data_IF_887797734959
#
_entry.id   IF_887797734959
#
_cell.length_a   1.000
_cell.length_b   1.000
_cell.length_c   1.000
_cell.angle_alpha   90.00
_cell.angle_beta   90.00
_cell.angle_gamma   90.00
#
_symmetry.space_group_name_H-M   'P 1'
#
loop_
_entity.id
_entity.type
_entity.pdbx_description
1 polymer ?
#
# COMPACT_ATOMS: atom_id res chain seq x y z
N UNK A 1 15.33 -15.93 -6.69
CA UNK A 1 13.90 -15.93 -5.96
C UNK A 1 13.95 -16.08 -4.62
N UNK A 2 13.30 -15.76 -3.68
CA UNK A 2 13.33 -15.29 -2.51
C UNK A 2 12.28 -16.04 -1.70
N UNK A 3 12.91 -16.82 -1.02
CA UNK A 3 11.63 -18.14 -0.51
C UNK A 3 11.69 -17.63 1.05
N UNK A 4 10.21 -18.10 2.00
CA UNK A 4 9.30 -17.80 3.19
C UNK A 4 9.71 -19.29 3.75
N UNK A 5 9.81 -20.62 3.07
CA UNK A 5 9.51 -21.65 3.12
C UNK A 5 9.74 -22.76 1.71
N UNK A 6 10.10 -23.97 1.47
CA UNK A 6 10.63 -24.61 0.68
C UNK A 6 8.95 -24.78 0.18
N UNK A 7 9.49 -24.72 -1.21
CA UNK A 7 8.22 -24.41 -2.04
C UNK A 7 7.24 -22.86 -2.47
N UNK A 8 7.66 -22.12 -1.03
CA UNK A 8 7.18 -20.97 -0.99
C UNK A 8 8.13 -19.64 -1.41
N UNK A 9 8.18 -19.60 -2.58
CA UNK A 9 8.67 -18.55 -3.50
C UNK A 9 7.88 -17.01 -3.75
N UNK A 10 9.01 -16.10 -3.99
CA UNK A 10 8.37 -14.76 -3.92
C UNK A 10 9.48 -13.72 -4.65
N UNK A 11 9.10 -13.00 -5.81
CA UNK A 11 9.26 -11.75 -6.23
C UNK A 11 9.30 -10.33 -5.36
N UNK A 12 8.19 -10.07 -4.57
CA UNK A 12 7.78 -8.96 -4.43
C UNK A 12 7.34 -9.09 -3.30
N UNK A 13 7.47 -7.84 -2.18
CA UNK A 13 7.26 -7.57 -1.02
C UNK A 13 6.30 -6.28 -1.42
N UNK A 14 5.35 -6.26 -0.22
CA UNK A 14 4.25 -4.94 0.10
C UNK A 14 4.76 -4.60 1.11
N UNK A 15 4.51 -3.19 1.54
CA UNK A 15 3.84 -2.81 2.19
C UNK A 15 3.11 -1.74 2.50
N UNK A 16 1.83 -2.29 3.20
CA UNK A 16 0.30 -1.91 3.27
C UNK A 16 0.10 -0.86 4.10
N UNK A 17 -0.46 0.42 3.81
CA UNK A 17 -0.46 1.57 5.37
C UNK A 17 -2.64 1.30 5.17
N UNK A 18 -2.75 1.26 6.16
CA UNK A 18 -3.83 1.11 6.32
C UNK A 18 -4.85 1.73 7.63
N UNK A 19 -5.87 2.10 7.45
CA UNK A 19 -6.65 2.81 8.31
C UNK A 19 -8.10 2.42 7.95
N UNK A 20 -9.15 2.49 9.24
CA UNK A 20 -10.66 2.92 8.95
C UNK A 20 -11.05 4.43 8.82
N UNK A 21 -11.88 4.57 8.10
CA UNK A 21 -12.40 5.52 7.66
C UNK A 21 -13.82 5.80 8.33
N UNK A 22 -14.93 6.75 8.58
CA UNK A 22 -16.26 6.92 8.89
C UNK A 22 -17.05 7.09 7.95
N UNK A 23 -18.19 6.83 7.73
CA UNK A 23 -19.55 7.08 6.79
C UNK A 23 -20.12 8.34 7.16
N UNK A 24 -19.44 8.83 8.05
CA UNK A 24 -20.32 10.37 8.48
C UNK A 24 -19.85 11.60 7.97
N UNK A 25 -20.64 12.60 7.87
CA UNK A 25 -20.47 13.63 6.72
C UNK A 25 -19.98 13.18 5.07
N UNK A 26 -20.66 12.20 4.49
CA UNK A 26 -21.21 11.70 3.44
C UNK A 26 -19.43 10.85 2.61
N UNK A 27 -18.82 10.45 3.95
CA UNK A 27 -17.66 9.98 3.86
C UNK A 27 -16.17 11.20 3.91
N UNK A 28 -16.55 12.28 4.63
CA UNK A 28 -15.65 13.40 4.21
C UNK A 28 -14.10 12.83 5.01
N UNK A 29 -13.94 11.71 5.95
CA UNK A 29 -13.07 11.28 5.92
C UNK A 29 -12.18 9.89 5.24
N UNK A 30 -12.96 9.70 4.12
CA UNK A 30 -12.64 8.83 3.01
C UNK A 30 -11.62 9.49 2.10
N UNK A 31 -12.28 10.89 1.63
CA UNK A 31 -12.16 11.73 1.00
C UNK A 31 -10.44 12.66 1.37
N UNK A 32 -10.56 12.82 2.65
CA UNK A 32 -9.26 13.47 3.37
C UNK A 32 -8.33 12.51 3.42
N UNK A 33 -8.76 11.04 3.28
CA UNK A 33 -7.14 9.90 3.51
C UNK A 33 -6.92 9.92 2.08
N UNK A 34 -7.90 10.06 0.67
CA UNK A 34 -7.29 10.32 -0.32
C UNK A 34 -6.65 11.24 -0.52
N UNK A 35 -7.04 12.62 -0.16
CA UNK A 35 -6.30 13.88 -0.45
C UNK A 35 -4.44 13.65 0.52
N UNK A 36 -4.35 12.81 1.80
CA UNK A 36 -3.45 12.69 2.19
C UNK A 36 -2.61 11.45 1.23
N UNK A 37 -2.94 10.80 0.59
CA UNK A 37 -2.64 9.91 -0.31
C UNK A 37 -1.68 10.46 -1.53
N UNK A 38 -2.48 11.13 -2.09
CA UNK A 38 -1.97 12.29 -3.00
C UNK A 38 -0.59 13.52 -2.79
N UNK A 39 -0.81 13.68 -1.80
CA UNK A 39 0.40 14.24 -0.97
C UNK A 39 1.67 13.37 -1.08
N UNK A 40 1.85 12.34 -0.94
CA UNK A 40 2.92 11.66 -1.20
C UNK A 40 3.41 10.13 -2.43
N UNK A 41 1.64 10.55 -3.20
CA UNK A 41 2.13 9.61 -4.34
C UNK A 41 3.38 9.53 -5.36
N UNK A 42 3.65 11.00 -5.35
CA UNK A 42 4.54 10.82 -6.04
C UNK A 42 6.38 10.50 -5.42
N UNK A 43 6.55 10.44 -4.31
CA UNK A 43 7.59 10.21 -3.79
C UNK A 43 7.97 8.84 -3.50
N UNK A 44 6.40 8.31 -3.14
CA UNK A 44 6.28 6.51 -3.20
C UNK A 44 6.47 5.85 -4.84
N UNK A 45 6.36 6.65 -5.51
CA UNK A 45 6.42 5.98 -7.08
C UNK A 45 8.26 6.40 -7.39
N UNK A 46 8.77 7.20 -6.46
CA UNK A 46 10.08 7.23 -6.86
C UNK A 46 11.27 5.97 -5.95
N UNK A 47 10.31 5.30 -5.22
CA UNK A 47 11.11 4.24 -4.47
C UNK A 47 11.71 3.38 -5.14
N UNK A 48 12.96 3.11 -5.35
CA UNK A 48 13.86 2.03 -5.98
C UNK A 48 13.05 0.76 -6.23
N UNK A 49 12.57 0.23 -7.25
CA UNK A 49 12.22 -1.23 -7.41
C UNK A 49 10.88 -1.11 -7.07
N UNK A 50 10.04 -0.06 -6.79
CA UNK A 50 8.67 -0.19 -7.02
C UNK A 50 7.82 -0.64 -8.23
N UNK A 51 7.12 -1.62 -7.86
CA UNK A 51 6.35 -2.42 -9.23
C UNK A 51 5.09 -1.46 -9.53
N UNK A 52 4.60 -1.12 -8.40
CA UNK A 52 2.82 -0.31 -7.87
C UNK A 52 3.12 -0.21 -6.78
N UNK A 53 2.12 0.63 -6.70
CA UNK A 53 1.13 1.73 -5.70
C UNK A 53 -0.14 1.42 -5.96
N UNK A 54 -0.78 0.94 -5.27
CA UNK A 54 -2.43 1.03 -5.72
C UNK A 54 -3.01 1.01 -4.17
N UNK A 55 -4.14 2.04 -4.05
CA UNK A 55 -5.33 1.56 -3.16
C UNK A 55 -6.47 1.08 -3.54
N UNK A 56 -6.60 0.11 -2.22
CA UNK A 56 -7.91 -0.31 -1.97
C UNK A 56 -8.66 -0.05 -0.52
N UNK A 57 -9.99 0.47 -1.50
CA UNK A 57 -11.19 0.73 -0.19
C UNK A 57 -12.18 -0.13 -0.09
N UNK A 58 -12.05 -0.67 0.81
CA UNK A 58 -13.55 -1.77 1.63
C UNK A 58 -14.74 -0.76 1.66
N UNK A 59 -15.71 -0.99 1.22
CA UNK A 59 -16.86 -0.14 1.54
C UNK A 59 -18.02 -0.86 2.78
N UNK A 60 -17.62 -2.05 3.12
CA UNK A 60 -18.38 -2.77 4.36
C UNK A 60 -17.85 -2.97 5.75
N UNK A 61 -16.32 -3.25 5.36
CA UNK A 61 -15.45 -2.94 6.72
C UNK A 61 -14.53 -1.90 6.90
N UNK A 62 -15.08 -0.39 5.60
CA UNK A 62 -14.36 0.52 6.01
C UNK A 62 -12.88 0.76 6.26
N UNK A 63 -12.10 -0.14 5.00
CA UNK A 63 -10.31 -0.23 4.83
C UNK A 63 -10.37 1.01 3.88
N UNK A 64 -9.59 1.99 4.39
CA UNK A 64 -8.11 2.87 3.14
C UNK A 64 -7.13 2.49 3.28
N UNK A 65 -6.60 1.27 2.46
CA UNK A 65 -5.28 0.75 2.13
C UNK A 65 -4.58 1.65 0.98
N UNK A 66 -3.17 1.47 1.22
CA UNK A 66 -2.43 2.08 0.44
C UNK A 66 -1.17 0.93 0.34
N UNK A 67 -0.78 0.32 -0.75
CA UNK A 67 -0.12 -0.83 -1.00
C UNK A 67 0.94 -0.72 -1.97
N UNK A 68 1.99 -0.48 -1.45
CA UNK A 68 3.54 0.06 -2.33
C UNK A 68 3.66 -1.37 -2.50
N UNK A 69 4.13 -1.71 -3.70
CA UNK A 69 4.89 -3.11 -4.38
C UNK A 69 6.11 -3.11 -4.46
N UNK A 70 7.31 -3.52 -4.12
CA UNK A 70 8.84 -3.12 -4.81
C UNK A 70 9.40 -4.75 -4.66
N UNK A 71 9.96 -4.78 -5.29
CA UNK A 71 11.21 -6.03 -5.92
C UNK A 71 11.86 -6.41 -4.47
N UNK A 72 11.46 -7.50 -4.39
CA UNK A 72 11.75 -7.81 -3.05
C UNK A 72 13.73 -7.79 -2.74
N UNK A 73 14.08 -7.98 -3.59
CA UNK A 73 15.98 -7.63 -3.32
C UNK A 73 16.32 -6.21 -3.01
N UNK A 74 15.00 -5.50 -3.46
CA UNK A 74 15.36 -3.63 -3.23
C UNK A 74 14.10 -3.09 -2.07
N UNK A 75 13.70 -3.42 -1.41
CA UNK A 75 12.94 -3.69 -0.09
C UNK A 75 13.76 -3.57 0.96
N UNK A 76 14.87 -4.08 1.00
CA UNK A 76 15.68 -3.65 2.13
C UNK A 76 16.30 -2.25 1.97
N UNK A 77 16.45 -1.87 1.45
CA UNK A 77 16.79 0.01 0.78
C UNK A 77 15.89 0.70 1.63
N UNK A 78 14.75 0.71 1.27
CA UNK A 78 13.29 1.23 1.76
C UNK A 78 13.20 1.46 2.83
N UNK A 79 13.34 0.27 3.57
CA UNK A 79 13.59 -0.32 4.78
C UNK A 79 14.38 0.43 5.80
N UNK A 80 15.47 0.82 4.79
CA UNK A 80 16.89 1.76 5.94
C UNK A 80 16.54 3.05 5.80
N UNK A 81 15.62 3.39 5.01
CA UNK A 81 14.84 4.67 5.38
C UNK A 81 13.85 5.21 5.39
N UNK A 82 13.52 4.13 6.71
CA UNK A 82 12.26 4.11 7.35
C UNK A 82 10.55 4.01 6.59
N UNK A 83 10.84 3.67 5.41
CA UNK A 83 9.81 3.76 4.78
C UNK A 83 9.26 4.81 4.36
N UNK A 84 9.72 6.14 4.51
CA UNK A 84 9.51 7.33 3.60
C UNK A 84 8.98 7.26 2.55
N UNK A 85 7.86 8.06 2.52
CA UNK A 85 7.24 8.57 3.32
C UNK A 85 6.33 8.74 4.18
N UNK A 86 6.03 6.95 4.63
CA UNK A 86 5.35 6.60 5.77
C UNK A 86 4.70 7.64 7.57
N UNK A 87 6.03 8.25 7.52
CA UNK A 87 5.76 8.90 8.53
C UNK A 87 4.73 10.07 8.22
N UNK A 88 5.34 10.87 7.37
CA UNK A 88 4.35 12.04 6.69
C UNK A 88 2.93 11.47 6.53
N UNK A 89 2.25 10.65 5.97
CA UNK A 89 1.03 9.80 5.68
C UNK A 89 0.31 9.79 6.71
N UNK A 90 0.73 9.35 8.23
CA UNK A 90 0.22 8.84 8.50
C UNK A 90 0.37 9.82 10.19
N UNK A 91 1.15 11.06 9.91
CA UNK A 91 1.28 12.29 10.73
C UNK A 91 -0.43 12.72 9.91
N UNK A 92 -0.28 12.59 9.12
CA UNK A 92 -1.85 13.83 8.13
C UNK A 92 -3.19 12.73 8.48
N UNK A 93 -2.77 11.41 8.58
CA UNK A 93 -4.02 10.63 9.04
C UNK A 93 -4.70 10.77 10.26
N UNK A 94 -3.78 10.98 11.27
CA UNK A 94 -3.94 11.05 12.66
C UNK A 94 -4.98 12.58 13.12
N UNK A 95 -4.51 13.24 11.95
CA UNK A 95 -5.48 15.06 12.37
C UNK A 95 -6.88 14.69 11.66
N UNK A 96 -7.00 13.45 10.72
CA UNK A 96 -8.47 13.62 10.37
C UNK A 96 -9.44 13.08 11.24
N UNK A 97 -10.46 14.09 11.52
CA UNK A 97 -11.95 13.62 12.23
C UNK A 97 -12.34 12.25 11.47
N UNK A 98 -12.99 11.13 12.01
CA UNK A 98 -13.17 9.88 11.42
C UNK A 98 -12.31 9.05 10.97
N UNK A 99 -11.16 9.28 11.13
CA UNK A 99 -10.41 7.81 10.60
C UNK A 99 -9.62 7.28 11.88
N UNK A 100 -9.39 5.92 11.83
CA UNK A 100 -8.90 5.17 13.10
C UNK A 100 -8.17 4.56 12.72
N UNK A 101 -7.80 3.34 13.93
CA UNK A 101 -6.61 2.07 13.63
C UNK A 101 -6.39 2.27 12.50
N UNK A 102 -4.92 3.04 12.33
CA UNK A 102 -4.26 3.28 11.57
C UNK A 102 -2.91 2.68 11.90
N UNK A 103 -2.36 1.53 10.79
CA UNK A 103 -1.52 0.64 11.26
C UNK A 103 -1.03 0.34 9.96
N UNK A 104 0.07 -0.24 10.28
CA UNK A 104 1.30 -0.89 8.69
C UNK A 104 1.08 -2.86 9.20
N UNK A 105 1.20 -3.19 7.63
CA UNK A 105 1.81 -4.79 7.22
C UNK A 105 2.44 -4.57 6.17
N UNK A 106 3.27 -5.68 6.15
CA UNK A 106 4.37 -6.03 5.61
C UNK A 106 4.14 -8.05 5.17
N UNK A 107 4.21 -8.07 3.98
CA UNK A 107 3.73 -9.26 2.99
C UNK A 107 4.47 -9.71 2.26
N UNK A 108 4.33 -10.95 1.32
CA UNK A 108 5.43 -11.24 0.31
C UNK A 108 4.25 -11.77 -0.97
N UNK A 109 4.16 -11.17 -2.01
CA UNK A 109 3.44 -11.18 -3.16
C UNK A 109 3.86 -11.94 -4.16
N UNK A 110 3.40 -13.18 -5.15
CA UNK A 110 3.87 -13.72 -5.97
C UNK A 110 2.44 -14.24 -6.95
N UNK A 111 2.42 -13.71 -7.80
CA UNK A 111 1.46 -13.72 -9.56
C UNK A 111 1.40 -15.87 -9.01
N UNK A 112 0.66 -16.12 -8.67
CA UNK A 112 0.18 -18.01 -8.97
C UNK A 112 0.39 -18.18 -10.20
N UNK A 113 -0.76 -17.52 -10.89
CA UNK A 113 -0.38 -18.20 -12.49
C UNK A 113 -0.71 -16.08 -13.71
N UNK A 114 -0.12 -16.20 -14.77
CA UNK A 114 -0.30 -14.95 -15.80
C UNK A 114 -1.35 -15.36 -16.21
N UNK A 115 -1.89 -14.08 -16.50
CA UNK A 115 -3.14 -14.71 -17.30
C UNK A 115 -2.57 -13.72 -18.89
N UNK A 116 -2.21 -14.76 -19.26
CA UNK A 116 -1.79 -14.32 -20.80
C UNK A 116 -3.42 -13.85 -21.78
N UNK A 117 -3.81 -12.83 -21.51
CA UNK A 117 -4.05 -12.10 -23.26
C UNK A 117 -3.88 -12.07 -24.03
N UNK A 118 -4.33 -13.01 -25.38
CA UNK A 118 -4.18 -13.26 -26.57
C UNK A 118 -5.20 -12.05 -26.96
N UNK A 119 -4.69 -11.13 -27.78
CA UNK A 119 -5.36 -10.11 -28.73
C UNK A 119 -6.25 -11.13 -29.97
N UNK A 120 -7.38 -11.50 -29.73
CA UNK A 120 -8.26 -11.68 -30.89
C UNK A 120 -8.92 -10.93 -30.95
N UNK A 121 -8.39 -10.23 -32.76
CA UNK A 121 -9.27 -9.07 -33.21
C UNK A 121 -10.15 -8.80 -33.19
#
# INVERSE_FOLDING_TARGET
>A
MNQIAEGVEFDTICREWRCKFSLEGNKASLVACQIALESVAEDLLEIEGVKSVERVVCGDCLDFKVITSVEADKFSLWKKEKFEPEEIFFEMLQVIDGVSQCETQTYTKMPVSAVEFTDED
#
